data_IF_523172438068
#
_entry.id   IF_523172438068
#
_cell.length_a   1.000
_cell.length_b   1.000
_cell.length_c   1.000
_cell.angle_alpha   90.00
_cell.angle_beta   90.00
_cell.angle_gamma   90.00
#
_symmetry.space_group_name_H-M   'P 1'
#
loop_
_entity.id
_entity.type
_entity.pdbx_description
1 polymer ?
#
# COMPACT_ATOMS: atom_id res chain seq x y z
N UNK A 1 0.26 13.66 -16.23
CA UNK A 1 1.33 13.45 -16.91
C UNK A 1 1.77 12.12 -16.94
N UNK A 2 1.35 11.49 -18.10
CA UNK A 2 1.38 10.57 -18.38
C UNK A 2 2.63 9.27 -18.13
N UNK A 3 1.94 8.08 -16.65
CA UNK A 3 3.03 7.25 -16.68
C UNK A 3 3.18 6.20 -18.06
N UNK A 4 1.97 5.88 -18.91
CA UNK A 4 2.40 5.04 -20.22
C UNK A 4 3.16 5.17 -20.61
N UNK A 5 4.25 6.04 -20.56
CA UNK A 5 5.14 6.20 -21.65
C UNK A 5 6.79 5.36 -20.57
N UNK A 6 6.83 5.76 -19.52
CA UNK A 6 8.17 4.62 -18.79
C UNK A 6 7.62 3.52 -18.28
N UNK A 7 7.09 2.97 -18.42
CA UNK A 7 6.98 1.20 -18.18
C UNK A 7 6.74 1.09 -19.31
N UNK A 8 6.61 1.40 -20.88
CA UNK A 8 6.90 1.02 -21.92
C UNK A 8 8.16 0.44 -22.25
N UNK A 9 9.19 2.45 -21.60
CA UNK A 9 10.48 2.03 -21.94
C UNK A 9 11.48 1.26 -20.96
N UNK A 10 10.98 0.43 -20.42
CA UNK A 10 11.49 -0.11 -19.65
C UNK A 10 11.77 -1.85 -20.52
N UNK A 11 11.13 -1.64 -21.43
CA UNK A 11 11.62 -2.91 -21.96
C UNK A 11 12.76 -2.76 -23.14
N UNK A 12 13.51 -3.47 -23.33
CA UNK A 12 14.94 -3.37 -24.10
C UNK A 12 14.71 -3.22 -26.21
N UNK A 13 14.75 -1.50 -26.29
CA UNK A 13 14.69 -1.76 -27.58
C UNK A 13 13.25 -0.52 -27.95
N UNK A 14 12.37 -0.49 -27.18
CA UNK A 14 11.06 0.50 -27.17
C UNK A 14 11.72 1.72 -26.12
N UNK A 15 11.63 2.70 -27.59
CA UNK A 15 12.44 3.94 -27.87
C UNK A 15 11.07 5.13 -26.79
N UNK A 16 10.78 6.16 -26.82
CA UNK A 16 9.64 7.07 -26.32
C UNK A 16 8.90 7.17 -27.37
N UNK A 17 9.12 6.99 -28.57
CA UNK A 17 8.41 6.85 -30.13
C UNK A 17 7.20 5.88 -30.22
N UNK A 18 8.07 5.03 -29.83
CA UNK A 18 7.15 3.51 -30.32
C UNK A 18 6.69 2.97 -28.80
N UNK A 19 6.87 3.41 -27.70
CA UNK A 19 5.81 3.76 -26.42
C UNK A 19 4.69 4.58 -27.04
N UNK A 20 4.50 5.05 -27.53
CA UNK A 20 3.81 6.43 -28.20
C UNK A 20 3.00 5.69 -28.94
N UNK A 21 3.47 4.97 -29.77
CA UNK A 21 2.19 4.16 -30.68
C UNK A 21 1.64 2.98 -30.32
N UNK A 22 2.22 2.69 -29.33
CA UNK A 22 1.94 1.08 -28.63
C UNK A 22 0.94 1.76 -28.10
N UNK A 23 0.79 2.86 -27.39
CA UNK A 23 -0.36 3.52 -26.34
C UNK A 23 -1.26 3.76 -27.18
N UNK A 24 -1.31 4.53 -28.53
CA UNK A 24 -2.25 4.50 -29.59
C UNK A 24 -2.85 3.29 -29.85
N UNK A 25 -2.21 2.15 -29.85
CA UNK A 25 -2.87 1.10 -30.27
C UNK A 25 -3.73 -0.05 -29.12
N UNK A 26 -3.42 0.87 -28.09
CA UNK A 26 -4.23 0.48 -26.77
C UNK A 26 -3.35 -0.40 -26.15
N UNK A 27 -2.20 -0.45 -26.25
CA UNK A 27 -0.85 -1.36 -25.31
C UNK A 27 0.05 -0.06 -24.55
N UNK A 28 -0.92 0.46 -23.77
CA UNK A 28 -0.61 1.35 -22.57
C UNK A 28 0.35 0.69 -21.28
N UNK A 29 0.12 -0.74 -21.02
CA UNK A 29 1.30 -1.32 -20.35
C UNK A 29 2.06 -2.78 -20.26
N UNK A 30 2.87 -3.23 -19.86
CA UNK A 30 3.55 -4.29 -20.01
C UNK A 30 2.87 -5.02 -19.83
N UNK A 31 1.91 -5.15 -18.83
CA UNK A 31 0.61 -6.26 -18.47
C UNK A 31 0.01 -6.56 -20.11
N UNK A 32 -0.31 -5.22 -20.69
CA UNK A 32 -1.18 -5.89 -21.47
C UNK A 32 -0.31 -5.83 -22.96
N UNK A 33 1.52 -5.66 -22.87
CA UNK A 33 1.93 -6.02 -24.01
C UNK A 33 2.09 -7.60 -23.85
N UNK A 34 2.41 -8.40 -22.25
CA UNK A 34 2.60 -9.59 -22.02
C UNK A 34 1.53 -10.27 -22.57
N UNK A 35 -0.12 -10.13 -22.45
CA UNK A 35 -0.98 -10.78 -22.68
C UNK A 35 -1.41 -10.62 -24.67
N UNK A 36 -0.80 -9.20 -24.90
CA UNK A 36 -1.04 -9.10 -26.53
C UNK A 36 -0.09 -10.43 -27.05
N UNK A 37 -1.07 -11.24 -28.07
CA UNK A 37 -0.48 -11.93 -29.12
C UNK A 37 0.90 -11.31 -29.65
N UNK A 38 2.31 -12.48 -30.45
CA UNK A 38 2.81 -11.95 -31.40
C UNK A 38 2.43 -11.28 -32.48
N UNK A 39 1.24 -11.46 -33.10
CA UNK A 39 0.22 -11.07 -34.14
C UNK A 39 0.02 -9.56 -33.89
N UNK A 40 -0.61 -9.14 -32.61
CA UNK A 40 -1.33 -7.85 -32.48
C UNK A 40 -0.11 -6.96 -32.61
N UNK A 41 1.05 -7.65 -31.96
CA UNK A 41 2.32 -6.59 -32.00
C UNK A 41 2.94 -6.29 -32.78
N UNK A 42 3.03 -7.08 -33.94
CA UNK A 42 3.60 -6.89 -34.98
C UNK A 42 2.40 -6.50 -36.41
N UNK A 43 1.45 -6.36 -36.19
CA UNK A 43 0.32 -5.02 -36.96
C UNK A 43 0.73 -3.66 -36.34
N UNK A 44 1.52 -3.53 -35.34
CA UNK A 44 1.57 -1.94 -34.78
C UNK A 44 2.92 -1.46 -35.68
N UNK A 45 2.88 -0.27 -36.38
CA UNK A 45 3.82 0.21 -37.25
C UNK A 45 5.17 0.42 -36.43
N UNK A 46 5.76 0.05 -37.04
CA UNK A 46 7.38 -0.10 -36.73
C UNK A 46 8.36 -1.48 -35.99
N UNK A 47 7.22 -2.85 -35.63
CA UNK A 47 7.62 -3.60 -34.97
C UNK A 47 7.81 -4.59 -35.66
N UNK A 48 7.37 -4.50 -37.09
CA UNK A 48 7.92 -5.70 -38.56
C UNK A 48 9.30 -5.77 -38.64
N UNK A 49 9.81 -6.57 -38.28
CA UNK A 49 11.22 -7.20 -37.97
C UNK A 49 12.22 -7.17 -36.84
N UNK A 50 11.54 -6.58 -35.87
CA UNK A 50 11.97 -7.20 -34.37
C UNK A 50 12.05 -8.35 -33.81
N UNK A 51 12.34 -8.80 -32.78
CA UNK A 51 12.23 -9.88 -31.96
C UNK A 51 10.77 -10.18 -31.34
N UNK A 52 9.93 -9.60 -31.63
CA UNK A 52 8.66 -10.09 -31.11
C UNK A 52 8.65 -11.15 -29.66
N UNK A 53 8.78 -11.83 -29.32
CA UNK A 53 8.93 -12.84 -28.88
C UNK A 53 9.59 -12.83 -28.10
N UNK A 54 10.78 -11.98 -28.08
CA UNK A 54 11.84 -11.19 -26.99
C UNK A 54 11.30 -10.28 -25.74
N UNK A 55 10.17 -9.52 -26.62
CA UNK A 55 9.89 -8.11 -25.67
C UNK A 55 8.73 -8.76 -25.21
N UNK A 56 7.92 -9.95 -25.56
CA UNK A 56 7.03 -10.65 -25.02
C UNK A 56 7.68 -11.02 -23.67
N UNK A 57 8.63 -12.08 -23.75
CA UNK A 57 9.28 -12.63 -22.37
C UNK A 57 9.54 -11.97 -21.95
N UNK A 58 10.67 -10.89 -22.03
CA UNK A 58 10.76 -9.45 -21.02
C UNK A 58 10.12 -9.02 -20.64
N UNK A 59 8.81 -8.87 -21.14
CA UNK A 59 7.31 -8.34 -20.62
C UNK A 59 6.71 -9.00 -19.41
N UNK A 60 6.96 -10.14 -19.68
CA UNK A 60 6.43 -11.51 -18.73
C UNK A 60 7.66 -11.29 -17.32
N UNK A 61 8.72 -11.43 -17.90
CA UNK A 61 9.52 -11.52 -16.59
C UNK A 61 9.51 -10.14 -15.68
N UNK A 62 9.11 -9.19 -16.32
CA UNK A 62 9.20 -7.73 -15.61
C UNK A 62 8.00 -8.02 -15.49
N UNK A 63 6.82 -8.16 -15.80
CA UNK A 63 5.59 -8.34 -15.04
C UNK A 63 5.56 -9.23 -13.62
N UNK A 64 6.12 -10.73 -14.05
CA UNK A 64 6.36 -11.77 -13.20
C UNK A 64 6.99 -11.10 -11.86
N UNK A 65 7.87 -10.36 -11.88
CA UNK A 65 9.01 -9.66 -11.18
C UNK A 65 8.14 -9.02 -9.99
N UNK A 66 7.57 -7.86 -11.20
CA UNK A 66 7.24 -6.72 -10.51
C UNK A 66 5.53 -7.61 -9.74
N UNK A 67 4.92 -9.01 -9.88
CA UNK A 67 4.33 -9.11 -9.43
C UNK A 67 4.52 -9.49 -7.95
N UNK A 68 5.45 -10.87 -8.12
CA UNK A 68 6.12 -11.07 -6.74
C UNK A 68 6.83 -9.87 -6.07
N UNK A 69 7.56 -9.12 -6.28
CA UNK A 69 8.06 -7.59 -5.63
C UNK A 69 6.51 -6.99 -4.56
N UNK A 70 5.77 -7.01 -5.80
CA UNK A 70 4.24 -6.67 -5.19
C UNK A 70 3.62 -7.62 -3.80
N UNK A 71 3.93 -8.95 -4.09
CA UNK A 71 3.14 -9.54 -2.81
C UNK A 71 4.46 -9.72 -1.88
N UNK A 72 5.66 -9.87 -1.60
CA UNK A 72 6.12 -9.54 -1.00
C UNK A 72 5.93 -8.10 -0.42
N UNK A 73 6.11 -7.13 -1.16
CA UNK A 73 5.83 -5.66 -0.82
C UNK A 73 4.52 -5.88 0.06
N UNK A 74 3.26 -6.49 -0.34
CA UNK A 74 1.93 -6.62 0.67
C UNK A 74 2.01 -7.66 1.76
N UNK A 75 2.80 -8.39 1.85
CA UNK A 75 2.82 -9.57 2.86
C UNK A 75 4.14 -9.00 4.32
N UNK A 76 4.88 -7.94 3.42
CA UNK A 76 5.75 -7.25 4.33
C UNK A 76 4.81 -6.38 4.95
N UNK A 77 4.06 -5.38 4.71
CA UNK A 77 2.93 -4.38 5.09
C UNK A 77 1.97 -5.32 6.48
N UNK A 78 1.38 -6.73 6.08
CA UNK A 78 1.01 -7.33 6.64
C UNK A 78 1.71 -7.87 8.02
N UNK A 79 2.35 -8.09 7.87
CA UNK A 79 3.33 -8.10 8.92
C UNK A 79 3.96 -6.78 10.15
N UNK A 80 3.76 -5.85 9.16
CA UNK A 80 3.93 -4.35 10.01
C UNK A 80 2.62 -4.09 10.35
N UNK A 81 1.36 -4.36 9.64
CA UNK A 81 0.08 -3.99 10.61
C UNK A 81 -0.19 -4.99 11.84
N UNK A 82 0.41 -6.13 11.46
CA UNK A 82 -0.01 -7.33 12.70
C UNK A 82 1.33 -6.72 14.06
N UNK A 83 2.17 -6.24 13.55
CA UNK A 83 2.88 -5.94 14.97
C UNK A 83 2.48 -4.16 15.22
N UNK A 84 1.98 -3.36 14.72
CA UNK A 84 0.96 -2.18 15.13
C UNK A 84 -0.40 -2.90 15.75
N UNK A 85 -1.13 -3.60 15.42
CA UNK A 85 -2.05 -4.36 16.47
C UNK A 85 -1.56 -4.65 17.79
N UNK A 86 -0.47 -5.05 17.68
CA UNK A 86 -0.01 -5.88 18.93
C UNK A 86 0.68 -5.11 19.48
N UNK A 87 1.55 -3.15 18.94
CA UNK A 87 1.75 -2.42 19.92
C UNK A 87 0.58 -1.54 20.66
N UNK A 88 -0.74 -1.84 19.74
CA UNK A 88 -2.12 -0.73 19.94
C UNK A 88 -2.65 -1.49 21.36
N UNK A 89 -2.48 -3.31 21.77
CA UNK A 89 -3.05 -3.60 22.36
C UNK A 89 -2.38 -4.09 23.72
N UNK A 90 -0.36 -4.42 23.03
CA UNK A 90 -0.06 -3.85 24.24
C UNK A 90 0.18 -2.37 25.53
N UNK A 91 -0.23 -1.27 24.74
CA UNK A 91 -0.54 0.31 25.36
C UNK A 91 -2.32 -0.14 25.51
N UNK A 92 -2.90 -0.75 25.40
CA UNK A 92 -4.33 -0.91 26.13
C UNK A 92 -4.12 -1.76 27.41
N UNK A 93 -3.77 -2.59 27.30
CA UNK A 93 -3.21 -3.47 28.64
C UNK A 93 -2.15 -2.98 29.67
N UNK A 94 -1.45 -2.34 28.87
CA UNK A 94 -0.77 -1.43 30.09
C UNK A 94 -1.39 -0.05 30.56
N UNK A 95 -1.99 0.31 29.79
CA UNK A 95 -2.61 1.62 30.26
C UNK A 95 -4.17 0.69 31.37
N UNK A 96 -4.56 -0.46 31.04
CA UNK A 96 -5.25 -0.77 32.08
C UNK A 96 -4.75 -1.63 33.11
N UNK A 97 -4.15 -1.98 33.11
CA UNK A 97 -3.04 -2.07 34.40
C UNK A 97 -2.48 -0.70 35.27
N UNK A 98 -2.47 -0.12 34.81
CA UNK A 98 -2.00 1.84 35.60
C UNK A 98 -3.02 2.13 35.54
N UNK A 99 -4.02 2.18 34.95
CA UNK A 99 -5.43 3.18 35.75
C UNK A 99 -6.52 1.63 35.95
N UNK A 100 -6.30 1.20 36.44
CA UNK A 100 -7.26 0.28 36.75
C UNK A 100 -8.45 0.72 37.09
N UNK A 101 -8.55 1.68 38.54
CA UNK A 101 -9.37 2.72 38.78
C UNK A 101 -10.08 3.35 37.98
N UNK A 102 -8.93 4.31 36.91
CA UNK A 102 -9.76 4.79 36.26
C UNK A 102 -10.34 5.10 34.88
N UNK A 103 -10.50 3.32 34.65
CA UNK A 103 -11.04 2.84 33.48
C UNK A 103 -12.77 2.61 33.82
N UNK A 104 -13.30 2.79 34.99
CA UNK A 104 -14.52 2.66 35.36
C UNK A 104 -14.77 3.68 35.19
N UNK A 105 -13.90 5.43 34.91
CA UNK A 105 -14.74 6.35 35.01
C UNK A 105 -14.99 6.78 33.19
N UNK A 106 -15.81 7.81 32.97
CA UNK A 106 -16.27 8.60 31.78
C UNK A 106 -14.68 8.55 31.14
N UNK A 107 -13.62 8.60 31.71
CA UNK A 107 -12.13 9.01 30.58
C UNK A 107 -11.46 7.54 29.92
N UNK A 108 -11.73 6.57 30.92
CA UNK A 108 -11.26 5.26 30.57
C UNK A 108 -12.29 4.76 29.49
N UNK A 109 -13.89 4.90 29.63
CA UNK A 109 -14.38 4.24 28.44
C UNK A 109 -14.58 5.25 27.16
N UNK A 110 -13.90 6.37 27.57
CA UNK A 110 -13.28 7.12 26.27
C UNK A 110 -12.18 6.43 25.22
N UNK A 111 -11.36 6.01 26.31
CA UNK A 111 -10.05 5.43 25.55
C UNK A 111 -10.59 3.95 25.11
N UNK A 112 -11.10 3.21 25.86
CA UNK A 112 -11.77 1.84 25.46
C UNK A 112 -12.43 2.31 23.78
N UNK A 113 -13.34 3.31 23.84
CA UNK A 113 -14.38 3.49 22.46
C UNK A 113 -13.18 4.24 22.09
N UNK A 114 -11.64 4.57 22.20
CA UNK A 114 -10.88 4.88 21.02
C UNK A 114 -10.02 3.70 20.62
N UNK A 115 -9.67 2.86 21.13
CA UNK A 115 -9.30 1.70 21.32
C UNK A 115 -9.78 1.09 19.78
N UNK A 116 -11.18 0.83 20.01
CA UNK A 116 -12.15 0.15 19.30
C UNK A 116 -12.25 0.49 18.01
N UNK A 117 -12.25 2.17 18.26
CA UNK A 117 -12.19 2.73 16.54
C UNK A 117 -10.69 3.06 16.00
N UNK A 118 -9.62 2.36 16.52
CA UNK A 118 -8.52 2.06 15.50
C UNK A 118 -8.39 1.31 14.91
N UNK A 119 -9.21 -0.07 15.53
CA UNK A 119 -9.27 -1.41 15.20
C UNK A 119 -10.27 -1.51 14.07
N UNK A 120 -11.13 -1.06 14.02
CA UNK A 120 -12.05 -0.61 13.00
C UNK A 120 -11.27 0.15 11.96
N UNK A 121 -10.35 0.79 11.72
CA UNK A 121 -9.91 1.73 11.35
C UNK A 121 -8.51 0.75 10.42
N UNK A 122 -7.87 0.29 11.14
CA UNK A 122 -6.97 -0.85 10.57
C UNK A 122 -7.27 -2.19 10.40
N UNK A 123 -8.57 -2.65 10.50
CA UNK A 123 -8.91 -3.52 9.45
C UNK A 123 -9.59 -2.51 7.52
N UNK A 124 -9.97 -1.60 7.58
CA UNK A 124 -10.66 -0.82 6.49
C UNK A 124 -8.92 -0.42 5.82
N UNK A 125 -7.84 0.02 6.68
CA UNK A 125 -6.79 -0.21 6.27
C UNK A 125 -5.89 -1.59 5.28
N UNK A 126 -6.43 -2.70 6.38
CA UNK A 126 -5.85 -3.81 5.42
C UNK A 126 -6.43 -4.40 3.99
N UNK A 127 -8.02 -3.82 3.69
CA UNK A 127 -8.53 -4.06 2.57
C UNK A 127 -7.49 -3.06 1.73
N UNK A 128 -6.98 -2.25 1.97
CA UNK A 128 -6.74 -1.51 1.17
C UNK A 128 -5.29 -1.50 0.79
N UNK A 129 -4.40 -2.21 1.14
CA UNK A 129 -3.01 -2.89 1.46
C UNK A 129 -2.98 -2.82 -0.21
N UNK A 130 -3.67 -3.78 -0.80
CA UNK A 130 -3.80 -4.20 -2.32
C UNK A 130 -3.90 -3.71 -3.18
N UNK A 131 -5.05 -2.57 -2.63
CA UNK A 131 -4.77 -1.52 -3.78
C UNK A 131 -4.02 -0.50 -3.64
N UNK A 132 -3.24 -0.06 -3.06
CA UNK A 132 -2.65 1.34 -2.25
C UNK A 132 -1.25 1.10 -1.64
N UNK A 133 -0.50 -0.04 -1.59
CA UNK A 133 0.42 -0.68 -0.53
C UNK A 133 1.53 0.75 -0.41
N UNK A 134 1.91 1.48 -1.36
CA UNK A 134 3.00 2.47 -0.67
C UNK A 134 2.41 3.59 0.02
N UNK A 135 0.94 4.05 -0.26
CA UNK A 135 0.51 4.89 1.00
C UNK A 135 -0.02 4.11 1.64
N UNK A 136 -0.30 2.83 1.82
CA UNK A 136 -0.54 2.41 2.99
C UNK A 136 0.53 2.65 4.21
N UNK A 137 1.90 2.22 3.50
CA UNK A 137 3.18 1.85 4.75
C UNK A 137 3.39 3.54 4.99
N UNK A 138 3.51 4.96 4.28
CA UNK A 138 3.32 6.42 4.67
C UNK A 138 2.30 6.41 5.60
N UNK A 139 1.18 6.07 5.76
CA UNK A 139 -0.08 6.39 6.58
C UNK A 139 0.12 5.37 8.28
N UNK A 140 0.81 4.53 7.72
CA UNK A 140 0.79 3.34 8.83
C UNK A 140 2.20 3.79 9.59
N UNK A 141 3.18 4.56 8.88
CA UNK A 141 4.54 5.30 9.67
C UNK A 141 4.17 6.26 10.65
N UNK A 142 2.88 7.25 10.12
CA UNK A 142 2.50 8.33 10.58
C UNK A 142 2.09 7.90 11.54
N UNK A 143 1.22 6.83 11.49
CA UNK A 143 0.12 6.47 12.77
C UNK A 143 1.16 5.94 13.82
N UNK A 144 1.93 5.09 13.38
CA UNK A 144 3.27 4.28 14.61
C UNK A 144 3.92 5.56 15.54
N UNK A 145 4.28 6.74 14.61
CA UNK A 145 5.05 7.98 15.29
C UNK A 145 3.98 8.58 16.07
N UNK A 146 2.31 8.90 15.80
CA UNK A 146 1.78 9.38 16.78
C UNK A 146 1.22 8.24 18.16
N UNK A 147 1.58 7.31 17.66
CA UNK A 147 0.97 6.26 19.09
C UNK A 147 2.25 6.04 19.83
N UNK A 148 3.57 6.00 19.13
CA UNK A 148 5.20 5.57 20.14
C UNK A 148 5.17 7.36 21.15
N UNK A 149 4.60 8.65 20.20
CA UNK A 149 4.94 9.78 21.55
C UNK A 149 3.42 9.65 22.39
N UNK A 150 2.67 8.98 22.38
CA UNK A 150 1.89 8.81 23.38
C UNK A 150 2.24 7.76 24.65
N UNK A 151 3.53 6.67 24.60
CA UNK A 151 3.32 5.29 25.02
C UNK A 151 3.80 5.68 26.32
N UNK A 152 4.41 7.21 26.86
CA UNK A 152 4.37 7.93 28.48
C UNK A 152 3.86 8.09 28.79
N UNK A 153 2.25 8.91 28.01
CA UNK A 153 1.56 10.04 28.75
C UNK A 153 0.61 9.51 29.30
N UNK A 154 -0.10 10.35 30.13
CA UNK A 154 -1.20 9.98 31.53
C UNK A 154 -2.28 9.79 30.35
N UNK A 155 -3.60 9.57 31.39
CA UNK A 155 -4.57 8.94 30.30
C UNK A 155 -5.34 9.84 29.31
N UNK A 156 -5.02 10.53 29.53
CA UNK A 156 -5.16 11.94 28.39
C UNK A 156 -4.50 11.95 27.62
N UNK A 157 -3.38 11.81 27.73
CA UNK A 157 -1.99 11.87 26.16
C UNK A 157 -2.46 10.67 25.45
N UNK A 158 -2.38 9.72 26.40
CA UNK A 158 -2.85 8.00 25.66
C UNK A 158 -4.36 8.05 24.52
N UNK A 159 -5.25 9.21 24.97
CA UNK A 159 -6.43 9.10 24.75
C UNK A 159 -6.28 10.30 23.36
N UNK A 160 -5.08 10.96 23.30
CA UNK A 160 -4.98 12.19 22.34
C UNK A 160 -4.10 11.74 21.34
N UNK A 161 -3.17 10.84 21.52
CA UNK A 161 -2.35 9.50 20.61
C UNK A 161 -2.99 8.85 20.03
N UNK A 162 -4.12 8.07 20.37
CA UNK A 162 -5.20 7.11 19.43
C UNK A 162 -5.81 8.04 19.07
N UNK A 163 -6.33 9.12 19.12
CA UNK A 163 -7.12 9.52 18.46
C UNK A 163 -6.69 10.29 17.06
N UNK A 164 -5.66 11.22 17.57
CA UNK A 164 -4.55 11.19 15.99
C UNK A 164 -3.69 10.40 15.28
N UNK A 165 -3.40 8.59 15.57
CA UNK A 165 -3.31 7.70 14.98
C UNK A 165 -4.21 7.26 14.33
N UNK A 166 -5.26 7.32 14.68
CA UNK A 166 -6.82 6.96 14.17
C UNK A 166 -7.07 7.72 12.53
N UNK A 167 -6.62 9.48 12.75
CA UNK A 167 -6.85 10.29 12.11
C UNK A 167 -6.07 10.04 11.02
N UNK A 168 -4.55 9.55 10.92
CA UNK A 168 -4.07 9.43 10.00
C UNK A 168 -4.09 8.25 9.32
N UNK A 169 -4.61 7.12 9.57
CA UNK A 169 -5.81 5.85 9.23
C UNK A 169 -6.52 6.41 8.55
N UNK A 170 -7.81 7.17 8.83
CA UNK A 170 -8.57 7.57 8.04
C UNK A 170 -8.58 8.31 6.35
N UNK A 171 -7.21 8.91 6.38
CA UNK A 171 -6.39 9.74 5.28
C UNK A 171 -6.16 8.38 4.09
N UNK A 172 -6.38 7.33 4.54
CA UNK A 172 -6.52 6.16 3.39
C UNK A 172 -8.20 6.20 2.94
N UNK A 173 -8.58 6.69 1.71
CA UNK A 173 -9.50 6.87 1.30
C UNK A 173 -10.23 4.82 1.12
N UNK A 174 -11.30 4.31 1.40
CA UNK A 174 -11.67 3.27 1.21
C UNK A 174 -12.33 3.29 0.01
#
# INVERSE_FOLDING_TARGET
MCRIGKDLQQLNGIGKRLARRLAEAGFDSATKVAAAGEDELAAVKGMAGRPVAELIEQARQLTAASLAEQEALIAALQQELAAFRAQVQSLAASASERFSEALETKSGHKLTKSIAKINASLEKVEGSIPKRPRRTVRVLYKAGKRLAGAADADLSGLRVGFKKARNELKRLPV
#
